data_IF_986617341939
#
_entry.id   IF_986617341939
#
_cell.length_a   1.000
_cell.length_b   1.000
_cell.length_c   1.000
_cell.angle_alpha   90.00
_cell.angle_beta   90.00
_cell.angle_gamma   90.00
#
_symmetry.space_group_name_H-M   'P 1'
#
loop_
_entity.id
_entity.type
_entity.pdbx_description
1 polymer ?
#
# COMPACT_ATOMS: atom_id res chain seq x y z
N UNK A 1 10.86 5.87 -11.54
CA UNK A 1 9.62 5.85 -10.56
C UNK A 1 8.98 7.09 -10.44
N UNK A 2 8.33 7.96 -11.61
CA UNK A 2 8.24 9.04 -11.27
C UNK A 2 6.74 9.34 -10.45
N UNK A 3 5.78 8.83 -10.75
CA UNK A 3 4.50 8.69 -10.27
C UNK A 3 3.98 8.20 -8.91
N UNK A 4 5.43 7.68 -8.19
CA UNK A 4 5.14 7.28 -6.48
C UNK A 4 5.47 8.73 -6.03
N UNK A 5 6.87 8.80 -6.46
CA UNK A 5 7.32 9.98 -5.65
C UNK A 5 7.03 11.38 -5.97
N UNK A 6 5.76 11.63 -7.08
CA UNK A 6 5.00 12.39 -6.76
C UNK A 6 3.20 12.44 -5.99
N UNK A 7 3.12 11.45 -6.46
CA UNK A 7 2.33 11.20 -5.00
C UNK A 7 2.55 11.17 -3.80
N UNK A 8 3.83 11.18 -3.32
CA UNK A 8 4.18 11.38 -2.17
C UNK A 8 4.37 12.89 -1.87
N UNK A 9 4.98 13.64 -2.78
CA UNK A 9 5.02 15.01 -2.97
C UNK A 9 3.48 15.68 -2.66
N UNK A 10 2.71 15.35 -3.23
CA UNK A 10 1.20 15.80 -3.06
C UNK A 10 0.46 15.26 -1.68
N UNK A 11 1.15 13.88 -0.93
CA UNK A 11 0.63 13.89 0.11
C UNK A 11 0.91 15.04 1.29
N UNK A 12 2.92 15.30 1.19
CA UNK A 12 3.75 15.85 1.67
C UNK A 12 2.57 17.41 1.91
N UNK A 13 1.77 17.91 0.90
CA UNK A 13 1.37 19.02 0.52
C UNK A 13 0.05 19.23 1.15
N UNK A 14 -0.60 17.86 1.20
CA UNK A 14 -1.91 17.96 1.68
C UNK A 14 -1.49 18.17 3.60
N UNK A 15 -0.35 17.26 4.07
CA UNK A 15 -0.33 17.33 5.41
C UNK A 15 -0.12 18.70 6.00
N UNK A 16 1.02 19.36 4.58
CA UNK A 16 1.34 20.60 5.25
C UNK A 16 0.06 21.49 5.71
N UNK A 17 -0.65 21.62 4.67
CA UNK A 17 -2.52 22.38 4.40
C UNK A 17 -2.74 21.75 5.38
N UNK A 18 -2.92 20.36 5.71
CA UNK A 18 -3.55 20.20 7.37
C UNK A 18 -3.10 20.85 8.42
N UNK A 19 -1.69 21.14 8.75
CA UNK A 19 -1.28 21.81 9.88
C UNK A 19 -1.20 22.90 10.06
N UNK A 20 -1.62 23.88 8.49
CA UNK A 20 -1.49 24.90 8.78
C UNK A 20 -3.31 25.65 8.59
N UNK A 21 -4.12 24.95 8.22
CA UNK A 21 -5.50 25.13 8.52
C UNK A 21 -6.39 24.49 9.53
N UNK A 22 -7.73 25.16 9.54
CA UNK A 22 -8.55 24.87 10.90
C UNK A 22 -9.08 23.64 10.60
N UNK A 23 -9.58 22.97 9.41
CA UNK A 23 -10.06 22.33 9.41
C UNK A 23 -9.61 20.42 8.99
N UNK A 24 -8.20 20.25 9.93
CA UNK A 24 -7.99 19.60 9.77
C UNK A 24 -8.24 17.84 8.61
N UNK A 25 -9.38 17.73 9.15
CA UNK A 25 -10.41 16.57 9.23
C UNK A 25 -10.61 16.55 7.76
N UNK A 26 -10.76 17.24 6.56
CA UNK A 26 -10.84 17.53 5.31
C UNK A 26 -9.91 17.16 4.05
N UNK A 27 -8.73 16.85 5.25
CA UNK A 27 -7.64 16.42 4.59
C UNK A 27 -7.59 15.09 4.47
N UNK A 28 -8.04 14.64 5.80
CA UNK A 28 -7.63 12.98 6.40
C UNK A 28 -8.09 12.05 5.12
N UNK A 29 -9.37 11.79 4.18
CA UNK A 29 -9.56 11.34 3.66
C UNK A 29 -8.93 11.84 2.28
N UNK A 30 -8.67 12.61 1.72
CA UNK A 30 -7.50 12.47 0.25
C UNK A 30 -6.42 11.70 0.83
N UNK A 31 -5.58 12.20 1.51
CA UNK A 31 -4.38 11.69 2.65
C UNK A 31 -4.49 10.04 2.01
N UNK A 32 -5.64 9.44 3.32
CA UNK A 32 -5.83 8.20 3.04
C UNK A 32 -6.01 7.43 1.88
N UNK A 33 -6.77 8.29 0.67
CA UNK A 33 -7.11 7.26 -0.41
C UNK A 33 -5.90 7.39 -1.04
N UNK A 34 -4.79 8.69 -1.02
CA UNK A 34 -3.33 8.42 -1.55
C UNK A 34 -2.53 6.99 -1.09
N UNK A 35 -2.53 6.81 0.36
CA UNK A 35 -1.97 5.85 0.85
C UNK A 35 -1.79 5.14 0.57
N UNK A 36 -3.77 4.42 0.39
CA UNK A 36 -3.96 3.48 0.19
C UNK A 36 -3.85 3.17 -1.21
N UNK A 37 -4.26 3.91 -2.05
CA UNK A 37 -3.67 3.98 -4.18
C UNK A 37 -2.27 3.19 -4.17
N UNK A 38 -1.19 4.12 -2.83
CA UNK A 38 0.16 3.76 -3.43
C UNK A 38 0.08 2.23 -2.61
N UNK A 39 -0.01 1.67 -1.86
CA UNK A 39 -0.52 0.67 -1.50
C UNK A 39 -1.01 -0.84 -2.11
N UNK A 40 -1.91 -0.54 -3.35
CA UNK A 40 -1.95 -0.97 -3.92
C UNK A 40 -1.41 -1.03 -5.27
N UNK A 41 -1.08 0.12 -5.39
CA UNK A 41 0.01 0.01 -6.35
C UNK A 41 1.13 -0.96 -6.23
N UNK A 42 2.11 -0.74 -4.92
CA UNK A 42 3.32 -1.61 -4.59
C UNK A 42 2.99 -3.14 -4.49
N UNK A 43 1.61 -2.85 -4.52
CA UNK A 43 1.38 -4.87 -4.11
C UNK A 43 0.95 -5.19 -5.88
N UNK A 44 0.58 -4.58 -6.63
CA UNK A 44 0.54 -4.36 -7.96
C UNK A 44 1.56 -4.95 -8.74
N UNK A 45 2.48 -3.97 -8.58
CA UNK A 45 3.81 -3.82 -9.11
C UNK A 45 4.44 -4.99 -9.10
N UNK A 46 4.85 -5.69 -7.89
CA UNK A 46 5.24 -6.50 -7.30
C UNK A 46 4.93 -8.00 -7.93
N UNK A 47 3.58 -8.01 -7.55
CA UNK A 47 2.94 -9.03 -8.56
C UNK A 47 3.14 -9.33 -10.19
N UNK A 48 3.11 -7.79 -10.34
CA UNK A 48 3.12 -7.53 -11.68
C UNK A 48 4.60 -8.21 -12.32
N UNK A 49 5.59 -7.93 -11.56
CA UNK A 49 7.15 -7.74 -12.14
C UNK A 49 7.26 -9.67 -11.96
N UNK A 50 6.50 -10.69 -10.57
CA UNK A 50 6.57 -11.99 -10.75
C UNK A 50 5.74 -12.76 -11.92
N UNK A 51 4.78 -12.14 -12.36
CA UNK A 51 4.41 -12.61 -13.80
C UNK A 51 5.06 -12.68 -14.59
N UNK A 52 5.80 -11.53 -14.95
CA UNK A 52 6.05 -11.02 -16.50
C UNK A 52 7.57 -11.11 -16.36
N UNK A 53 8.50 -11.40 -15.17
CA UNK A 53 9.78 -12.04 -15.33
C UNK A 53 10.57 -12.39 -16.61
N UNK A 54 10.73 -11.24 -17.64
CA UNK A 54 11.80 -11.25 -18.63
C UNK A 54 12.82 -10.22 -18.54
N UNK A 55 12.78 -9.67 -17.40
CA UNK A 55 13.63 -8.51 -17.42
C UNK A 55 14.53 -8.41 -15.79
N UNK A 56 14.10 -8.84 -14.52
CA UNK A 56 14.17 -8.28 -13.24
C UNK A 56 13.56 -9.80 -12.76
N UNK A 57 14.83 -10.54 -12.31
CA UNK A 57 14.09 -11.75 -11.32
C UNK A 57 14.08 -11.15 -9.69
N UNK A 58 12.70 -11.40 -9.56
CA UNK A 58 12.51 -11.06 -8.00
C UNK A 58 13.18 -12.50 -7.27
N UNK A 59 14.08 -11.94 -6.31
CA UNK A 59 15.08 -12.50 -5.24
C UNK A 59 14.43 -13.36 -4.25
N UNK A 60 14.48 -14.12 -3.64
CA UNK A 60 13.95 -14.74 -2.28
C UNK A 60 12.68 -15.40 -2.71
N UNK A 61 12.38 -15.83 -4.12
CA UNK A 61 11.06 -16.45 -4.40
C UNK A 61 11.40 -17.82 -4.93
N UNK A 62 10.74 -19.13 -4.63
CA UNK A 62 10.59 -20.28 -5.08
C UNK A 62 10.42 -20.54 -6.46
N UNK A 63 10.88 -21.38 -7.03
CA UNK A 63 10.35 -21.65 -8.30
C UNK A 63 8.59 -21.53 -8.32
N UNK A 64 7.94 -22.85 -7.43
CA UNK A 64 6.77 -22.66 -7.35
C UNK A 64 6.04 -21.68 -6.93
N UNK A 65 6.54 -20.49 -6.05
CA UNK A 65 5.54 -19.58 -6.03
C UNK A 65 5.56 -18.22 -7.63
N UNK A 66 6.80 -18.49 -7.82
CA UNK A 66 6.68 -17.84 -9.58
C UNK A 66 5.97 -18.76 -10.60
N UNK A 67 5.85 -20.01 -10.62
CA UNK A 67 5.02 -20.51 -11.38
C UNK A 67 3.56 -20.14 -11.38
N UNK A 68 3.52 -20.70 -9.77
CA UNK A 68 1.79 -20.43 -9.12
C UNK A 68 1.00 -18.87 -9.84
N UNK A 69 2.04 -17.91 -10.00
CA UNK A 69 1.69 -16.67 -10.25
C UNK A 69 1.96 -16.22 -12.04
N UNK A 70 2.55 -17.02 -12.41
CA UNK A 70 2.43 -16.93 -13.93
C UNK A 70 2.09 -17.96 -14.74
N UNK A 71 0.99 -18.85 -13.85
CA UNK A 71 -0.38 -20.11 -14.36
C UNK A 71 -1.69 -18.50 -14.31
N UNK A 72 -1.50 -17.94 -13.71
CA UNK A 72 -2.70 -16.70 -13.57
C UNK A 72 -2.80 -16.08 -14.84
N UNK A 73 -3.57 -16.12 -15.36
CA UNK A 73 -4.14 -15.71 -16.69
C UNK A 73 -3.90 -13.92 -16.48
N UNK A 74 -4.40 -13.38 -15.85
CA UNK A 74 -4.66 -11.64 -15.55
C UNK A 74 -4.14 -11.88 -14.04
N UNK A 75 -3.47 -10.65 -13.49
CA UNK A 75 -3.41 -10.29 -12.17
C UNK A 75 -4.46 -9.57 -11.85
N UNK A 76 -5.49 -9.51 -10.91
CA UNK A 76 -6.69 -9.45 -10.58
C UNK A 76 -6.37 -7.40 -10.26
N UNK A 77 -7.28 -6.74 -10.57
CA UNK A 77 -7.23 -5.19 -10.33
C UNK A 77 -8.19 -4.80 -8.92
N UNK A 78 -8.00 -5.74 -7.83
CA UNK A 78 -8.21 -4.60 -6.74
C UNK A 78 -7.41 -5.33 -5.17
N UNK A 79 -7.44 -4.40 -4.44
CA UNK A 79 -6.67 -4.85 -3.50
C UNK A 79 -6.74 -5.81 -2.74
N UNK A 80 -7.91 -5.75 -2.30
CA UNK A 80 -8.39 -7.61 -1.63
C UNK A 80 -7.58 -8.17 -2.64
N UNK A 81 -7.58 -8.56 -3.91
CA UNK A 81 -7.39 -9.62 -4.59
C UNK A 81 -6.04 -9.98 -4.52
N UNK A 82 -4.98 -8.44 -4.51
CA UNK A 82 -3.71 -8.48 -4.24
C UNK A 82 -3.17 -8.78 -2.76
N UNK A 83 -3.81 -8.96 -2.02
CA UNK A 83 -3.58 -9.32 -0.86
C UNK A 83 -3.60 -10.73 -0.24
N UNK A 84 -4.98 -11.12 -0.87
CA UNK A 84 -5.27 -12.69 -0.87
C UNK A 84 -4.21 -13.48 -1.70
N UNK A 85 -3.43 -13.04 -2.62
CA UNK A 85 -2.65 -13.43 -3.32
C UNK A 85 -1.13 -13.44 -2.35
N UNK A 86 -0.72 -12.23 -2.00
CA UNK A 86 0.15 -12.35 -1.13
C UNK A 86 0.22 -12.92 0.43
N UNK A 87 -0.84 -13.25 0.88
CA UNK A 87 -1.32 -13.80 1.70
C UNK A 87 -1.25 -15.47 1.95
N UNK A 88 -1.88 -15.79 0.63
CA UNK A 88 -1.72 -17.53 0.34
C UNK A 88 -0.35 -17.84 -0.25
N UNK A 89 1.00 -17.10 -0.60
CA UNK A 89 2.28 -17.10 -0.29
C UNK A 89 3.13 -16.76 1.08
N UNK A 90 3.02 -15.99 1.71
CA UNK A 90 3.23 -15.42 2.69
C UNK A 90 4.38 -14.17 2.18
N UNK A 91 4.35 -13.43 1.23
CA UNK A 91 5.07 -12.52 0.55
C UNK A 91 5.25 -11.55 1.35
N UNK A 92 4.82 -11.29 2.52
CA UNK A 92 4.62 -9.91 3.04
C UNK A 92 5.21 -10.58 4.84
N UNK A 93 5.42 -12.08 4.71
CA UNK A 93 5.65 -12.37 6.41
C UNK A 93 4.85 -13.18 6.62
N UNK A 94 4.67 -14.14 7.81
CA UNK A 94 3.89 -15.05 8.19
C UNK A 94 2.64 -14.42 8.86
N UNK A 95 3.12 -13.53 9.37
CA UNK A 95 2.36 -12.64 10.66
C UNK A 95 1.04 -12.38 9.92
N UNK A 96 0.22 -12.42 10.58
CA UNK A 96 -1.72 -12.29 9.77
C UNK A 96 -1.80 -10.87 10.07
N UNK A 97 -1.45 -9.88 10.52
CA UNK A 97 -1.43 -8.32 11.07
C UNK A 97 -1.33 -7.88 9.93
N UNK A 98 -0.64 -7.89 9.02
CA UNK A 98 -0.04 -7.14 8.32
C UNK A 98 -1.64 -7.22 6.77
N UNK A 99 -1.63 -8.15 6.86
CA UNK A 99 -2.75 -8.40 5.79
C UNK A 99 -4.25 -8.64 5.97
N UNK A 100 -4.19 -8.26 7.46
CA UNK A 100 -5.73 -7.88 7.87
C UNK A 100 -5.63 -6.30 7.75
N UNK A 101 -4.65 -5.76 8.46
CA UNK A 101 -4.41 -3.94 8.22
C UNK A 101 -4.80 -3.80 6.57
N UNK A 102 -4.17 -4.78 5.78
CA UNK A 102 -4.28 -4.34 4.20
C UNK A 102 -5.79 -4.16 3.91
N UNK A 103 -6.22 -5.58 4.32
CA UNK A 103 -8.11 -6.17 4.12
C UNK A 103 -8.60 -4.13 4.85
N UNK A 104 -8.57 -4.01 5.81
CA UNK A 104 -9.04 -2.72 6.94
C UNK A 104 -8.82 -1.65 5.96
N UNK A 105 -7.68 -1.74 5.27
CA UNK A 105 -7.70 -0.41 4.27
C UNK A 105 -8.22 -0.51 2.83
N UNK A 106 -8.29 -1.44 2.53
CA UNK A 106 -9.23 -1.51 1.23
C UNK A 106 -10.28 -1.29 1.68
N UNK A 107 -11.25 -1.94 2.77
CA UNK A 107 -12.45 -1.92 3.30
C UNK A 107 -12.71 -0.23 3.44
N UNK A 108 -11.95 0.53 4.30
CA UNK A 108 -12.08 1.95 4.46
C UNK A 108 -12.20 2.66 2.90
N UNK A 109 -11.17 2.38 1.92
CA UNK A 109 -10.82 2.76 0.63
C UNK A 109 -12.60 2.61 0.24
N UNK A 110 -13.26 1.57 0.26
CA UNK A 110 -14.16 1.62 -0.58
C UNK A 110 -15.39 1.97 -0.31
N UNK A 111 -15.35 2.55 1.39
CA UNK A 111 -16.30 3.39 1.92
C UNK A 111 -16.29 4.98 0.85
N UNK A 112 -15.24 4.89 0.17
CA UNK A 112 -15.47 6.40 -0.70
C UNK A 112 -16.36 6.13 -1.70
N UNK A 113 -16.43 4.85 -2.20
CA UNK A 113 -17.99 4.49 -3.38
C UNK A 113 -18.55 3.43 -3.09
N UNK A 114 -18.76 2.85 -1.89
CA UNK A 114 -19.94 2.13 -1.23
C UNK A 114 -20.32 2.57 -0.36
N UNK A 115 -21.98 2.60 -0.41
CA UNK A 115 -22.38 3.05 0.49
C UNK A 115 -22.45 2.02 1.93
N UNK A 116 -22.68 2.89 3.05
CA UNK A 116 -22.41 1.54 4.73
C UNK A 116 -23.65 1.07 4.49
N UNK A 117 -24.55 0.16 3.72
CA UNK A 117 -25.84 -0.07 3.45
C UNK A 117 -26.24 -1.18 4.98
N UNK A 118 -24.96 -1.85 4.94
CA UNK A 118 -24.56 -2.88 5.99
C UNK A 118 -24.26 -2.32 7.31
N UNK A 119 -24.10 -1.59 7.80
CA UNK A 119 -24.40 -1.24 8.91
C UNK A 119 -23.09 -1.03 9.80
N UNK A 120 -21.73 -1.57 8.87
CA UNK A 120 -20.44 -1.67 9.34
C UNK A 120 -19.68 -0.56 10.57
N UNK A 121 -19.33 -0.76 11.27
CA UNK A 121 -18.94 0.36 12.61
C UNK A 121 -17.59 1.01 11.80
N UNK A 122 -17.64 2.48 11.89
CA UNK A 122 -18.16 3.41 11.84
C UNK A 122 -19.79 3.53 11.15
N UNK A 123 -20.27 4.03 11.54
CA UNK A 123 -21.57 3.84 10.96
C UNK A 123 -21.77 5.34 9.80
N UNK A 124 -21.33 6.74 10.85
CA UNK A 124 -21.06 7.81 10.52
C UNK A 124 -19.58 7.89 9.56
N UNK A 125 -19.41 7.95 8.37
CA UNK A 125 -18.37 7.89 7.39
C UNK A 125 -17.40 8.85 8.26
N UNK A 126 -17.96 10.19 8.76
CA UNK A 126 -17.10 11.60 9.29
C UNK A 126 -15.38 10.70 9.93
N UNK A 127 -16.42 9.72 10.72
CA UNK A 127 -15.60 9.18 11.70
C UNK A 127 -14.40 8.01 11.63
N UNK A 128 -14.54 7.36 10.47
CA UNK A 128 -13.33 6.94 9.52
C UNK A 128 -12.21 8.11 9.49
N UNK A 129 -12.32 9.53 9.12
CA UNK A 129 -12.14 10.12 8.84
C UNK A 129 -11.14 10.69 10.02
N UNK A 130 -10.29 10.17 10.61
CA UNK A 130 -9.10 10.54 11.58
C UNK A 130 -8.10 10.85 11.68
N UNK A 131 -7.06 11.38 12.35
CA UNK A 131 -5.94 11.40 12.04
C UNK A 131 -5.46 10.10 12.33
N UNK A 132 -5.59 9.45 13.29
CA UNK A 132 -5.12 7.84 13.92
C UNK A 132 -5.40 7.24 12.61
N UNK A 133 -6.15 6.83 11.93
CA UNK A 133 -6.73 6.57 10.42
C UNK A 133 -5.59 6.78 9.54
N UNK A 134 -5.36 7.95 9.52
CA UNK A 134 -4.37 8.32 8.52
C UNK A 134 -2.45 7.53 8.74
N UNK A 135 -2.73 7.52 10.24
CA UNK A 135 -1.00 7.76 10.78
C UNK A 135 -1.03 6.06 10.58
N UNK A 136 -2.37 5.14 11.07
CA UNK A 136 -1.76 3.68 10.64
C UNK A 136 -2.13 3.04 9.42
N UNK A 137 -2.73 3.99 8.44
CA UNK A 137 -2.17 3.75 6.80
C UNK A 137 -0.94 4.20 6.53
N UNK A 138 -0.67 5.07 6.89
CA UNK A 138 0.78 5.43 6.41
C UNK A 138 1.82 4.20 7.25
N UNK A 139 1.53 3.94 8.25
CA UNK A 139 2.39 2.82 8.97
C UNK A 139 2.78 1.57 7.85
N UNK A 140 1.60 1.52 7.72
CA UNK A 140 1.07 0.05 6.84
C UNK A 140 1.77 0.26 5.77
N UNK A 141 1.73 1.59 4.90
CA UNK A 141 2.64 1.80 3.52
C UNK A 141 4.14 1.24 4.14
N UNK A 142 5.00 2.29 5.04
CA UNK A 142 6.43 1.99 5.43
C UNK A 142 6.49 1.07 5.74
N UNK A 143 4.99 -0.18 6.57
CA UNK A 143 5.75 -1.93 7.17
C UNK A 143 6.02 -2.76 5.54
N UNK A 144 5.21 -2.05 4.86
CA UNK A 144 5.06 -2.88 3.34
C UNK A 144 6.29 -2.67 2.53
N UNK A 145 6.93 -1.22 2.56
CA UNK A 145 8.13 -0.75 1.89
C UNK A 145 9.06 -1.35 2.05
N UNK A 146 9.31 -1.49 3.79
CA UNK A 146 10.62 -2.44 4.54
C UNK A 146 10.56 -3.50 4.27
N UNK A 147 9.80 -4.77 3.97
CA UNK A 147 9.12 -5.90 4.33
C UNK A 147 9.79 -5.94 2.55
N UNK A 148 9.01 -5.43 1.81
CA UNK A 148 9.56 -5.42 0.00
C UNK A 148 11.29 -5.15 -0.25
N UNK A 149 11.83 -4.59 0.76
CA UNK A 149 12.83 -4.00 0.26
C UNK A 149 13.56 -5.21 1.10
N UNK A 150 13.63 -5.98 1.98
CA UNK A 150 14.61 -6.52 2.84
C UNK A 150 14.38 -7.92 2.08
N UNK A 151 12.97 -8.26 1.99
CA UNK A 151 13.07 -9.50 1.23
C UNK A 151 13.26 -9.63 -0.42
N UNK A 152 12.58 -8.30 -0.87
CA UNK A 152 12.83 -8.48 -2.23
C UNK A 152 13.20 -7.78 -2.62
N UNK A 153 14.84 -7.75 -2.62
CA UNK A 153 15.92 -6.29 -2.74
C UNK A 153 15.86 -6.47 -4.49
N UNK A 154 16.47 -5.38 -5.17
CA UNK A 154 16.69 -5.13 -6.74
C UNK A 154 18.09 -6.11 -6.56
N UNK A 155 18.09 -6.74 -7.62
CA UNK A 155 19.21 -7.49 -8.11
C UNK A 155 20.46 -5.82 -8.39
N UNK A 156 21.53 -6.49 -7.80
CA UNK A 156 22.93 -5.57 -8.41
C UNK A 156 23.43 -4.79 -9.80
N UNK A 157 23.55 -3.88 -10.08
CA UNK A 157 23.69 -3.57 -11.55
C UNK A 157 22.27 -2.54 -11.91
N UNK A 158 21.28 -2.55 -11.74
CA UNK A 158 19.87 -1.47 -11.51
C UNK A 158 20.61 -0.21 -11.09
N UNK A 159 20.51 0.73 -11.78
CA UNK A 159 21.12 2.19 -10.96
C UNK A 159 20.42 2.60 -10.13
N UNK A 160 19.59 2.28 -9.64
CA UNK A 160 18.08 2.84 -8.48
C UNK A 160 17.97 1.27 -7.96
N UNK A 161 18.81 0.88 -6.51
CA UNK A 161 18.98 0.41 -5.38
C UNK A 161 18.63 1.82 -4.47
N UNK A 162 16.63 1.70 -4.30
CA UNK A 162 16.95 3.09 -3.46
C UNK A 162 17.30 2.46 -1.93
N UNK A 163 17.92 3.36 -1.43
CA UNK A 163 18.30 3.23 -0.25
C UNK A 163 17.42 3.52 0.68
N UNK A 164 16.77 2.90 1.62
CA UNK A 164 15.58 3.03 2.64
C UNK A 164 16.39 4.05 3.46
N UNK A 165 16.94 4.98 3.23
CA UNK A 165 18.07 5.58 4.47
C UNK A 165 17.26 6.67 4.71
N UNK A 166 16.21 7.64 3.74
CA UNK A 166 14.79 8.38 4.62
C UNK A 166 13.59 7.66 3.69
N UNK A 167 12.71 6.82 4.62
CA UNK A 167 11.50 6.92 3.82
C UNK A 167 10.58 7.90 4.26
N UNK A 168 10.10 8.76 3.36
CA UNK A 168 9.29 9.83 3.30
C UNK A 168 7.96 9.07 4.36
N UNK A 169 7.70 9.87 5.52
CA UNK A 169 6.51 9.82 6.63
C UNK A 169 6.24 11.03 7.07
N UNK A 170 5.23 11.92 5.98
CA UNK A 170 4.83 12.75 5.84
C UNK A 170 3.70 12.74 7.48
N UNK A 171 2.93 12.16 7.01
CA UNK A 171 1.66 11.65 7.91
C UNK A 171 2.31 11.63 9.67
N UNK A 172 3.09 11.74 9.93
CA UNK A 172 4.02 11.70 11.17
C UNK A 172 3.70 13.31 11.89
N UNK A 173 3.44 14.14 11.04
CA UNK A 173 3.60 15.74 11.08
C UNK A 173 2.02 16.31 11.65
N UNK A 174 0.91 14.97 11.42
CA UNK A 174 -0.39 15.14 11.48
C UNK A 174 -0.83 15.40 12.98
#
# INVERSE_FOLDING_TARGET
>A
MDNVNYNFKIIEKLVNSAIEGTDKRYYCKPIYLLLAAIIECTLYDFLKKINEHRYEQVPNLTKKEVKAIQDMKKVPNKLNCFNNICKKHSFLGEDEAIYDQINEAAEIRNRIHIQNEKGHSPMDESDLWEINTIKKCGQLLKDIFVIMCEKYPRPDGFHDNPTLDEFPEPWTKL
#
